data_IF_082824175402
#
_entry.id   IF_082824175402
#
_cell.length_a   1.000
_cell.length_b   1.000
_cell.length_c   1.000
_cell.angle_alpha   90.00
_cell.angle_beta   90.00
_cell.angle_gamma   90.00
#
_symmetry.space_group_name_H-M   'P 1'
#
loop_
_entity.id
_entity.type
_entity.pdbx_description
1 polymer ?
#
# COMPACT_ATOMS: atom_id res chain seq x y z
N UNK A 1 15.14 19.74 -9.07
CA UNK A 1 13.88 19.63 -9.37
C UNK A 1 13.85 20.81 -7.90
N UNK A 2 13.86 22.17 -7.93
CA UNK A 2 13.55 23.31 -6.88
C UNK A 2 11.99 23.02 -6.29
N UNK A 3 12.15 22.62 -5.09
CA UNK A 3 10.58 22.43 -4.67
C UNK A 3 9.55 23.46 -4.02
N UNK A 4 10.79 24.55 -4.15
CA UNK A 4 10.59 25.85 -3.43
C UNK A 4 9.78 26.24 -5.16
N UNK A 5 8.58 26.62 -5.34
CA UNK A 5 7.79 27.05 -6.54
C UNK A 5 7.62 25.91 -7.48
N UNK A 6 6.75 24.48 -6.66
CA UNK A 6 6.23 23.63 -7.31
C UNK A 6 4.89 24.00 -8.50
N UNK A 7 5.44 23.75 -9.41
CA UNK A 7 3.86 23.85 -9.99
C UNK A 7 3.35 22.64 -10.95
N UNK A 8 1.78 22.86 -10.62
CA UNK A 8 1.04 21.97 -11.36
C UNK A 8 -0.29 22.28 -12.37
N UNK A 9 -0.09 21.71 -13.26
CA UNK A 9 -1.54 21.78 -13.81
C UNK A 9 -2.56 20.78 -13.93
N UNK A 10 -3.57 21.12 -13.66
CA UNK A 10 -4.89 20.17 -13.50
C UNK A 10 -6.23 20.55 -14.13
N UNK A 11 -7.02 20.24 -15.08
CA UNK A 11 -8.27 20.78 -15.81
C UNK A 11 -8.07 22.39 -16.20
N UNK A 12 -6.40 22.45 -17.09
CA UNK A 12 -6.44 23.96 -16.95
C UNK A 12 -6.18 24.76 -15.60
N UNK A 13 -6.20 24.57 -15.02
CA UNK A 13 -5.81 25.17 -13.47
C UNK A 13 -4.70 24.94 -12.86
N UNK A 14 -3.61 26.12 -12.90
CA UNK A 14 -2.08 26.22 -12.11
C UNK A 14 -2.41 25.92 -10.66
N UNK A 15 -1.78 25.44 -10.40
CA UNK A 15 -1.47 25.06 -8.84
C UNK A 15 0.16 25.37 -8.38
N UNK A 16 0.52 25.95 -7.67
CA UNK A 16 1.39 26.71 -7.24
C UNK A 16 2.07 26.29 -5.49
N UNK A 17 2.52 25.46 -5.37
CA UNK A 17 2.83 25.07 -3.69
C UNK A 17 4.51 25.31 -3.29
N UNK A 18 4.86 25.98 -2.33
CA UNK A 18 6.37 25.66 -1.82
C UNK A 18 6.18 24.38 -0.65
N UNK A 19 5.25 23.85 0.02
CA UNK A 19 5.08 22.37 0.38
C UNK A 19 4.40 21.29 -0.42
N UNK A 20 4.68 20.21 -0.17
CA UNK A 20 4.50 18.71 -0.67
C UNK A 20 4.90 17.94 -0.29
N UNK A 21 3.68 17.42 0.08
CA UNK A 21 3.60 15.93 0.69
C UNK A 21 4.35 14.77 -0.21
N UNK A 22 5.05 14.15 -0.29
CA UNK A 22 5.10 12.75 -0.79
C UNK A 22 4.71 11.82 -0.70
N UNK A 23 3.82 10.56 -0.78
CA UNK A 23 3.37 9.87 -0.68
C UNK A 23 3.63 8.20 -1.28
N UNK A 24 4.35 8.37 -2.14
CA UNK A 24 4.88 6.95 -2.95
C UNK A 24 6.32 6.42 -2.08
N UNK A 25 6.84 5.81 -3.20
CA UNK A 25 7.38 4.83 -2.48
C UNK A 25 9.16 5.61 -2.35
N UNK A 26 9.75 5.52 -0.85
CA UNK A 26 10.23 6.82 -0.60
C UNK A 26 11.71 6.32 -1.61
N UNK A 27 12.05 4.75 -2.47
CA UNK A 27 13.45 5.13 -3.09
C UNK A 27 13.23 5.94 -4.29
N UNK A 28 12.08 6.15 -4.66
CA UNK A 28 11.94 7.43 -5.85
C UNK A 28 12.17 8.84 -5.66
N UNK A 29 12.30 9.14 -4.35
CA UNK A 29 13.05 10.41 -3.62
C UNK A 29 14.79 10.76 -4.04
N UNK A 30 15.11 9.44 -4.72
CA UNK A 30 16.31 9.71 -5.15
C UNK A 30 16.37 10.78 -6.69
N UNK A 31 15.74 9.89 -7.42
CA UNK A 31 15.44 10.55 -8.45
C UNK A 31 14.40 11.56 -8.90
N UNK A 32 13.80 11.78 -7.60
CA UNK A 32 12.54 13.17 -8.11
C UNK A 32 13.41 14.16 -7.51
N UNK A 33 14.13 13.89 -6.64
CA UNK A 33 15.07 15.03 -6.13
C UNK A 33 16.78 15.17 -6.75
N UNK A 34 16.78 14.46 -7.98
CA UNK A 34 18.33 14.89 -8.86
C UNK A 34 19.23 14.53 -7.94
N UNK A 35 19.12 13.42 -7.05
CA UNK A 35 20.37 12.80 -6.60
C UNK A 35 20.42 13.56 -5.16
N UNK A 36 19.81 14.61 -4.77
CA UNK A 36 19.62 15.50 -3.19
C UNK A 36 19.92 14.33 -2.23
N UNK A 37 18.87 13.91 -2.17
CA UNK A 37 18.54 12.70 -1.25
C UNK A 37 18.69 11.61 -1.85
N UNK A 38 19.79 10.88 -1.09
CA UNK A 38 20.05 9.44 -1.39
C UNK A 38 19.36 8.61 -0.83
N UNK A 39 18.72 7.39 -1.83
CA UNK A 39 17.85 6.57 -1.01
C UNK A 39 18.57 5.15 -1.33
N UNK A 40 19.05 4.31 -0.16
CA UNK A 40 19.67 3.21 0.02
C UNK A 40 18.34 2.37 0.70
N UNK A 41 18.21 1.54 -0.09
CA UNK A 41 17.05 0.42 0.66
C UNK A 41 17.25 -0.94 -0.30
N UNK A 42 17.29 -2.37 0.55
CA UNK A 42 17.13 -3.47 0.29
C UNK A 42 16.38 -3.37 -1.17
N UNK A 43 17.20 -3.85 -2.03
CA UNK A 43 16.06 -4.60 -3.65
C UNK A 43 15.80 -5.75 -3.33
N UNK A 44 14.85 -5.39 -1.89
CA UNK A 44 14.24 -6.60 -1.54
C UNK A 44 12.70 -6.53 -2.60
N UNK A 45 12.77 -7.47 -3.07
CA UNK A 45 11.83 -7.82 -4.04
C UNK A 45 10.85 -8.65 -3.16
N UNK A 46 8.93 -8.07 -2.90
CA UNK A 46 8.16 -8.75 -2.42
C UNK A 46 7.62 -10.10 -2.31
N UNK A 47 8.08 -11.51 -1.33
CA UNK A 47 7.91 -12.66 -1.59
C UNK A 47 6.25 -12.94 -1.67
N UNK A 48 5.29 -11.92 -1.71
CA UNK A 48 4.10 -12.60 -1.38
C UNK A 48 3.44 -12.17 -2.91
N UNK A 49 2.15 -13.31 -3.04
CA UNK A 49 1.20 -13.40 -3.93
C UNK A 49 -0.08 -12.82 -3.31
N UNK A 50 -1.02 -11.51 -4.07
CA UNK A 50 -2.62 -11.57 -3.69
C UNK A 50 -3.19 -11.99 -4.74
N UNK A 51 -4.67 -12.89 -4.67
CA UNK A 51 -4.63 -13.36 -5.86
C UNK A 51 -6.38 -12.80 -5.88
N UNK A 52 -6.89 -12.61 -6.62
CA UNK A 52 -8.47 -12.23 -7.12
C UNK A 52 -8.76 -13.73 -7.37
N UNK A 53 -9.68 -14.48 -7.11
CA UNK A 53 -10.17 -16.02 -6.83
C UNK A 53 -11.54 -15.57 -8.06
N UNK A 54 -11.92 -15.58 -9.05
CA UNK A 54 -13.47 -15.37 -9.78
C UNK A 54 -14.00 -16.91 -9.80
N UNK A 55 -15.20 -16.65 -9.24
CA UNK A 55 -15.73 -17.99 -9.08
C UNK A 55 -17.18 -17.97 -9.84
N UNK A 56 -17.66 -19.28 -10.00
CA UNK A 56 -19.07 -19.17 -10.30
C UNK A 56 -20.22 -18.88 -9.70
N UNK A 57 -20.25 -19.74 -8.59
CA UNK A 57 -20.61 -19.50 -7.46
C UNK A 57 -20.08 -19.52 -5.69
N UNK A 58 -20.77 -19.62 -4.95
CA UNK A 58 -20.20 -19.26 -3.25
C UNK A 58 -19.42 -20.92 -3.30
N UNK A 59 -19.04 -20.97 -2.81
CA UNK A 59 -17.70 -21.97 -2.11
C UNK A 59 -18.41 -23.23 -0.88
N UNK A 60 -18.35 -24.32 -0.86
CA UNK A 60 -18.45 -25.21 0.52
C UNK A 60 -17.47 -25.27 0.92
N UNK A 61 -17.70 -24.89 2.64
CA UNK A 61 -16.62 -24.86 3.56
C UNK A 61 -16.54 -26.03 4.57
N UNK A 62 -15.00 -26.23 5.13
CA UNK A 62 -15.27 -27.26 6.10
C UNK A 62 -14.52 -26.71 7.28
N UNK A 63 -15.35 -27.73 8.10
CA UNK A 63 -14.70 -27.00 9.70
C UNK A 63 -13.13 -26.91 9.75
N UNK A 64 -12.65 -25.94 10.64
CA UNK A 64 -13.54 -24.97 11.78
C UNK A 64 -14.20 -23.78 11.10
N UNK A 65 -13.80 -23.49 9.64
CA UNK A 65 -14.44 -22.46 9.38
C UNK A 65 -15.96 -22.45 9.36
N UNK A 66 -16.67 -21.53 9.77
CA UNK A 66 -18.29 -21.76 9.96
C UNK A 66 -18.41 -20.53 8.45
N UNK A 67 -19.51 -20.88 7.58
CA UNK A 67 -20.01 -19.94 6.65
C UNK A 67 -20.46 -18.43 7.13
N UNK A 68 -20.97 -17.98 8.83
CA UNK A 68 -21.24 -16.77 8.79
C UNK A 68 -20.06 -16.24 9.08
N UNK A 69 -18.72 -16.57 9.07
CA UNK A 69 -17.07 -15.57 9.04
C UNK A 69 -17.15 -14.70 7.43
N UNK A 70 -17.88 -15.53 6.59
CA UNK A 70 -17.80 -14.78 5.23
C UNK A 70 -18.32 -13.38 5.32
N UNK A 71 -18.80 -12.52 6.34
CA UNK A 71 -18.68 -11.11 6.44
C UNK A 71 -17.49 -10.53 7.18
N UNK A 72 -16.22 -11.23 6.82
CA UNK A 72 -15.21 -10.77 8.00
C UNK A 72 -14.09 -11.07 7.23
N UNK A 73 -13.14 -10.72 7.44
CA UNK A 73 -11.27 -11.12 7.39
C UNK A 73 -11.30 -12.36 8.13
N UNK A 74 -10.89 -13.25 6.90
CA UNK A 74 -10.68 -14.99 7.62
C UNK A 74 -8.88 -14.87 7.41
N UNK A 75 -8.38 -15.11 8.99
CA UNK A 75 -6.91 -15.65 8.60
C UNK A 75 -7.02 -17.04 8.87
N UNK A 76 -6.65 -17.77 7.27
CA UNK A 76 -6.06 -18.86 7.55
C UNK A 76 -4.48 -19.23 7.52
N UNK A 77 -4.13 -20.58 7.49
CA UNK A 77 -2.33 -20.90 7.28
C UNK A 77 -2.19 -20.48 6.18
N UNK A 78 -2.78 -20.32 4.92
CA UNK A 78 -2.81 -19.93 3.38
C UNK A 78 -2.49 -18.41 3.44
N UNK A 79 -3.10 -17.45 4.48
CA UNK A 79 -3.17 -16.55 4.52
C UNK A 79 -4.27 -15.59 4.77
N UNK A 80 -4.25 -14.46 4.00
CA UNK A 80 -5.68 -13.40 4.88
C UNK A 80 -6.73 -13.60 3.71
N UNK A 81 -7.87 -13.42 4.20
CA UNK A 81 -9.24 -13.84 2.85
C UNK A 81 -10.14 -13.15 3.15
N UNK A 82 -10.66 -12.36 1.78
CA UNK A 82 -12.16 -12.04 2.00
C UNK A 82 -13.39 -12.51 1.15
N UNK A 83 -13.96 -12.46 1.45
CA UNK A 83 -15.46 -12.85 0.64
C UNK A 83 -16.14 -11.90 -0.01
N UNK A 84 -16.07 -10.57 -0.86
CA UNK A 84 -16.87 -9.06 -0.79
C UNK A 84 -18.02 -9.26 -1.05
N UNK A 85 -18.10 -10.14 -1.85
CA UNK A 85 -19.44 -10.55 -2.66
C UNK A 85 -20.52 -11.36 -1.61
N UNK A 86 -19.77 -11.95 -0.62
CA UNK A 86 -20.90 -13.06 0.59
C UNK A 86 -21.53 -11.44 1.38
N UNK A 87 -20.85 -10.21 1.14
CA UNK A 87 -21.54 -9.57 2.32
C UNK A 87 -22.23 -8.38 1.41
N UNK A 88 -21.78 -8.33 0.25
CA UNK A 88 -22.17 -7.49 -0.57
C UNK A 88 -22.53 -7.78 -2.37
N UNK A 89 -23.78 -7.88 -2.48
CA UNK A 89 -24.41 -8.60 -3.50
C UNK A 89 -24.55 -7.83 -4.31
N UNK A 90 -24.30 -6.21 -4.58
CA UNK A 90 -24.32 -5.35 -5.55
C UNK A 90 -22.79 -5.18 -6.29
N UNK A 91 -21.89 -5.71 -5.80
CA UNK A 91 -20.54 -6.08 -6.18
C UNK A 91 -20.25 -6.27 -8.01
N UNK A 92 -21.04 -7.62 -7.54
CA UNK A 92 -21.70 -8.55 -8.87
C UNK A 92 -20.30 -9.78 -9.12
N UNK A 93 -20.86 -10.75 -8.81
CA UNK A 93 -20.03 -11.95 -9.22
C UNK A 93 -19.64 -12.35 -8.04
N UNK A 94 -19.34 -13.71 -7.73
CA UNK A 94 -18.48 -14.57 -6.65
C UNK A 94 -17.13 -14.28 -6.55
N UNK A 95 -16.38 -13.49 -6.01
CA UNK A 95 -15.15 -13.38 -5.89
C UNK A 95 -14.20 -13.51 -4.17
N UNK A 96 -13.48 -14.19 -4.26
CA UNK A 96 -12.26 -14.46 -3.03
C UNK A 96 -11.40 -13.55 -3.45
N UNK A 97 -10.51 -12.80 -2.53
CA UNK A 97 -9.28 -11.84 -2.58
C UNK A 97 -8.62 -12.65 -1.82
N UNK A 98 -7.31 -13.04 -1.53
CA UNK A 98 -6.37 -14.17 -1.03
C UNK A 98 -5.23 -13.25 -0.89
N UNK A 99 -4.70 -12.88 0.39
CA UNK A 99 -3.02 -12.66 0.40
C UNK A 99 -2.08 -13.60 1.42
N UNK A 100 -1.59 -14.45 0.16
CA UNK A 100 -0.73 -15.52 0.86
C UNK A 100 -0.54 -16.25 -0.40
N UNK A 101 -0.83 -17.86 -0.43
CA UNK A 101 -0.44 -19.09 -0.80
C UNK A 101 -2.49 -19.74 -1.22
N UNK A 102 -2.02 -19.90 -2.47
CA UNK A 102 -3.83 -20.92 -2.65
C UNK A 102 -3.42 -22.40 -2.15
N UNK A 103 -2.38 -22.50 -2.41
CA UNK A 103 -1.72 -23.72 -2.20
C UNK A 103 -2.45 -24.74 -0.60
N UNK A 104 -3.44 -25.54 -0.38
CA UNK A 104 -3.85 -26.02 0.72
C UNK A 104 -5.04 -25.52 0.95
N UNK A 105 -5.42 -24.76 -0.18
CA UNK A 105 -6.73 -23.50 0.07
C UNK A 105 -8.27 -24.81 0.45
N UNK A 106 -8.37 -25.86 -0.79
CA UNK A 106 -8.64 -27.00 -0.85
C UNK A 106 -9.21 -27.60 0.72
N UNK A 107 -8.84 -27.50 1.79
CA UNK A 107 -8.44 -28.37 3.10
C UNK A 107 -10.02 -27.46 3.82
N UNK A 108 -10.10 -26.31 3.51
CA UNK A 108 -11.01 -25.12 4.14
C UNK A 108 -11.89 -25.03 2.79
N UNK A 109 -12.10 -24.85 1.77
CA UNK A 109 -12.74 -24.65 1.11
C UNK A 109 -12.84 -26.04 -0.52
N UNK A 110 -13.61 -27.16 -0.11
CA UNK A 110 -12.87 -28.24 -0.56
C UNK A 110 -13.54 -28.11 -2.86
N UNK A 111 -14.50 -27.37 -3.20
CA UNK A 111 -14.89 -27.58 -4.35
C UNK A 111 -14.28 -25.84 -4.67
N UNK A 112 -13.18 -25.48 -4.44
CA UNK A 112 -12.70 -24.14 -4.76
C UNK A 112 -12.27 -24.63 -6.16
N UNK A 113 -11.03 -25.31 -6.45
CA UNK A 113 -11.03 -25.62 -7.58
C UNK A 113 -11.99 -26.05 -9.01
N UNK A 114 -12.92 -26.46 -8.64
CA UNK A 114 -13.96 -26.42 -9.19
C UNK A 114 -14.98 -25.59 -9.94
N UNK A 115 -14.94 -24.55 -9.21
CA UNK A 115 -15.66 -23.48 -9.40
C UNK A 115 -15.25 -22.32 -9.56
N UNK A 116 -13.40 -22.20 -9.68
CA UNK A 116 -12.98 -21.26 -9.93
C UNK A 116 -12.72 -21.12 -11.61
N UNK A 117 -13.42 -19.49 -11.93
CA UNK A 117 -12.88 -19.49 -13.32
C UNK A 117 -12.18 -18.76 -13.74
N UNK A 118 -11.62 -18.02 -12.90
CA UNK A 118 -9.98 -17.22 -13.09
C UNK A 118 -9.68 -16.90 -12.20
N UNK A 119 -8.15 -17.01 -12.34
CA UNK A 119 -7.13 -15.89 -11.30
C UNK A 119 -6.85 -15.27 -11.54
N UNK A 120 -6.86 -13.57 -10.84
CA UNK A 120 -6.37 -12.87 -11.28
C UNK A 120 -4.90 -12.69 -10.05
N UNK A 121 -3.52 -12.83 -10.57
CA UNK A 121 -2.27 -12.88 -9.32
C UNK A 121 -1.59 -11.64 -9.47
N UNK A 122 -1.91 -10.68 -8.70
CA UNK A 122 -1.00 -9.59 -7.78
C UNK A 122 0.54 -10.15 -7.54
N UNK A 123 1.54 -9.79 -8.23
CA UNK A 123 2.64 -9.95 -7.61
C UNK A 123 3.51 -8.72 -7.36
N UNK A 124 4.59 -8.91 -7.14
CA UNK A 124 5.42 -8.07 -6.91
C UNK A 124 5.91 -7.13 -8.68
N UNK A 125 5.97 -7.34 -9.50
CA UNK A 125 6.23 -7.24 -10.86
C UNK A 125 5.17 -6.40 -11.20
N UNK A 126 3.46 -7.06 -11.32
CA UNK A 126 2.27 -6.18 -11.28
C UNK A 126 2.11 -5.12 -10.63
N UNK A 127 2.51 -5.12 -9.00
CA UNK A 127 2.82 -3.78 -8.53
C UNK A 127 3.84 -3.18 -8.89
N UNK A 128 5.06 -3.41 -8.84
CA UNK A 128 5.71 -2.05 -9.65
C UNK A 128 5.72 -1.33 -11.13
N UNK A 129 4.76 -2.17 -11.64
CA UNK A 129 4.49 -1.67 -13.16
C UNK A 129 3.34 -0.48 -12.94
N UNK A 130 2.22 -1.43 -12.21
CA UNK A 130 1.07 -0.39 -12.40
C UNK A 130 0.96 0.59 -11.26
N UNK A 131 1.74 0.46 -10.62
CA UNK A 131 1.58 1.34 -9.09
C UNK A 131 2.77 2.63 -9.02
N UNK A 132 3.72 2.28 -10.46
CA UNK A 132 5.49 2.93 -9.94
C UNK A 132 6.14 2.73 -8.46
N UNK A 133 5.79 1.08 -8.33
CA UNK A 133 5.74 1.14 -6.81
C UNK A 133 7.13 -0.17 -6.56
N UNK A 134 8.68 0.72 -6.47
CA UNK A 134 9.68 -0.59 -6.43
C UNK A 134 9.89 -1.41 -5.69
N UNK A 135 10.12 -2.75 -5.95
CA UNK A 135 10.16 -4.02 -5.20
C UNK A 135 8.65 -4.35 -4.97
N UNK A 136 7.51 -3.74 -5.27
CA UNK A 136 6.49 -4.13 -5.10
C UNK A 136 5.71 -4.39 -3.69
N UNK A 137 6.38 -3.96 -2.73
CA UNK A 137 6.31 -3.70 -1.22
C UNK A 137 4.73 -2.90 -0.71
N UNK A 138 3.78 -3.05 -0.40
CA UNK A 138 2.26 -2.74 -0.27
C UNK A 138 2.38 -1.73 0.72
N UNK A 139 3.64 -1.93 1.67
CA UNK A 139 3.89 -0.70 3.07
C UNK A 139 5.25 0.45 2.06
N UNK A 140 5.17 0.40 1.13
CA UNK A 140 6.71 0.63 0.39
C UNK A 140 8.10 0.10 1.20
N UNK A 141 8.48 0.21 1.42
CA UNK A 141 9.29 -0.52 2.50
C UNK A 141 9.02 -1.70 3.48
N UNK A 142 9.84 -2.38 3.54
CA UNK A 142 9.80 -3.78 4.51
C UNK A 142 9.37 -3.20 5.86
N UNK A 143 8.32 -4.58 6.61
CA UNK A 143 8.13 -4.52 8.13
C UNK A 143 8.87 -4.37 8.60
N UNK A 144 10.13 -5.22 8.75
CA UNK A 144 11.23 -5.33 9.44
C UNK A 144 11.93 -3.49 9.80
N UNK A 145 11.28 -3.24 9.12
CA UNK A 145 11.36 -1.64 9.56
C UNK A 145 10.57 -0.55 10.11
N UNK A 146 9.28 -1.49 10.56
CA UNK A 146 8.29 -0.67 11.42
C UNK A 146 8.80 -0.57 12.57
N UNK A 147 8.34 1.00 13.08
CA UNK A 147 8.77 1.71 14.11
C UNK A 147 10.21 1.83 13.58
N UNK A 148 11.19 1.94 13.00
CA UNK A 148 12.73 2.17 12.72
C UNK A 148 12.17 3.60 12.06
N UNK A 149 11.72 4.60 12.44
CA UNK A 149 11.89 5.76 11.83
C UNK A 149 12.30 6.22 10.54
N UNK A 150 11.50 5.40 9.61
CA UNK A 150 11.43 5.42 8.32
C UNK A 150 10.78 6.44 7.45
N UNK A 151 11.16 7.08 6.28
CA UNK A 151 12.68 6.34 5.88
C UNK A 151 13.87 6.19 6.10
N UNK A 152 14.14 7.16 6.20
CA UNK A 152 15.48 7.33 7.01
C UNK A 152 15.27 8.00 8.81
N UNK A 153 16.24 7.46 9.35
CA UNK A 153 16.41 7.62 11.00
C UNK A 153 16.47 9.71 11.20
N UNK A 154 15.66 9.85 12.04
CA UNK A 154 16.13 11.20 12.45
C UNK A 154 15.44 12.29 11.37
N UNK A 155 14.67 11.97 10.37
CA UNK A 155 13.97 12.65 9.14
C UNK A 155 12.27 12.86 10.65
N UNK A 156 11.83 12.14 10.74
CA UNK A 156 10.53 12.54 11.27
C UNK A 156 9.67 12.20 9.83
N UNK A 157 8.72 13.58 9.80
CA UNK A 157 7.99 13.93 8.71
C UNK A 157 8.48 14.75 7.92
N UNK A 158 9.78 15.35 7.89
CA UNK A 158 10.79 16.43 7.18
C UNK A 158 11.66 15.79 6.47
N UNK A 159 12.30 16.35 5.37
CA UNK A 159 12.94 15.87 4.51
C UNK A 159 14.42 16.47 4.50
N UNK A 160 15.37 16.36 4.31
CA UNK A 160 16.69 17.40 4.10
C UNK A 160 16.29 18.82 3.13
N UNK A 161 15.15 18.33 2.57
CA UNK A 161 14.78 19.54 1.45
C UNK A 161 13.87 20.22 2.01
N UNK A 162 13.86 21.11 2.15
CA UNK A 162 13.06 22.14 2.90
C UNK A 162 11.51 22.45 1.67
N UNK A 163 10.59 22.26 2.71
CA UNK A 163 9.09 22.07 1.76
C UNK A 163 8.34 21.18 1.24
N UNK A 164 9.95 19.92 1.12
CA UNK A 164 9.32 18.28 1.08
C UNK A 164 9.12 17.48 2.44
N UNK A 165 7.79 16.75 2.28
CA UNK A 165 7.77 16.59 3.40
C UNK A 165 7.14 14.72 3.07
N UNK A 166 6.64 13.64 3.66
CA UNK A 166 6.74 12.32 3.86
C UNK A 166 5.21 11.95 4.25
N UNK A 167 4.22 11.52 3.77
CA UNK A 167 3.26 10.87 4.18
C UNK A 167 2.90 9.31 3.91
N UNK A 168 3.21 9.35 3.30
CA UNK A 168 2.98 7.50 2.48
C UNK A 168 3.12 6.50 3.69
N UNK A 169 2.76 5.13 3.23
CA UNK A 169 3.16 3.94 3.65
C UNK A 169 4.84 3.61 3.91
N UNK A 170 5.54 3.85 3.17
CA UNK A 170 6.98 4.29 3.68
C UNK A 170 7.56 5.46 4.77
N UNK A 171 6.73 6.23 5.50
CA UNK A 171 6.88 7.30 6.63
C UNK A 171 6.63 6.22 8.21
N UNK A 172 6.75 6.80 8.61
CA UNK A 172 6.96 6.04 10.11
C UNK A 172 5.41 6.46 10.63
N UNK A 173 4.50 5.23 11.39
CA UNK A 173 5.01 3.87 11.58
C UNK A 173 4.91 3.25 10.16
N UNK A 174 4.74 3.14 9.32
CA UNK A 174 4.02 2.40 8.66
C UNK A 174 3.28 2.29 7.75
N UNK A 175 2.88 1.81 6.84
CA UNK A 175 1.24 1.75 5.78
C UNK A 175 0.28 1.16 6.54
N UNK A 176 0.07 0.48 5.83
CA UNK A 176 -1.87 -0.57 5.56
C UNK A 176 -2.99 0.79 6.01
N UNK A 177 -3.72 0.64 6.80
CA UNK A 177 -5.23 1.23 6.90
C UNK A 177 -5.51 2.27 7.97
N UNK A 178 -3.84 2.73 8.76
CA UNK A 178 -4.14 3.59 10.12
C UNK A 178 -3.79 5.18 9.49
N UNK A 179 -4.16 5.65 8.41
CA UNK A 179 -3.93 6.93 7.80
C UNK A 179 -2.94 7.65 8.94
N UNK A 180 -2.25 7.04 9.78
CA UNK A 180 -0.93 8.13 10.65
C UNK A 180 0.15 8.94 9.46
N UNK A 181 0.54 8.20 8.47
CA UNK A 181 1.56 8.24 8.25
C UNK A 181 1.16 10.39 7.05
N UNK A 182 0.19 10.13 6.35
CA UNK A 182 -0.76 11.79 6.08
C UNK A 182 -1.10 12.29 7.28
N UNK A 183 -1.95 11.97 8.19
CA UNK A 183 -2.39 12.91 9.26
C UNK A 183 -0.85 13.75 9.82
N UNK A 184 0.06 12.99 10.24
CA UNK A 184 1.06 13.56 10.93
C UNK A 184 2.20 14.12 9.89
N UNK A 185 2.14 13.93 8.80
CA UNK A 185 2.39 14.62 7.90
C UNK A 185 1.72 16.19 7.66
N UNK A 186 0.94 15.72 7.77
CA UNK A 186 -0.25 16.83 7.24
C UNK A 186 0.29 18.49 8.23
N UNK A 187 0.63 17.51 9.47
CA UNK A 187 0.53 18.66 11.11
C UNK A 187 1.99 18.75 11.01
N UNK A 188 2.85 18.59 10.55
CA UNK A 188 4.42 19.02 10.58
C UNK A 188 4.15 20.35 9.09
N UNK A 189 3.21 20.21 8.04
CA UNK A 189 3.41 21.34 7.15
C UNK A 189 2.61 22.20 7.73
N UNK A 190 1.70 21.73 8.56
CA UNK A 190 0.64 22.92 9.63
C UNK A 190 1.73 24.10 10.29
N UNK A 191 2.59 23.16 11.30
CA UNK A 191 3.39 23.65 12.21
C UNK A 191 4.21 24.71 11.39
N UNK A 192 5.31 24.03 10.23
CA UNK A 192 6.30 24.84 9.67
C UNK A 192 5.24 25.89 8.91
N UNK A 193 4.21 25.95 8.50
CA UNK A 193 3.65 27.14 7.49
C UNK A 193 3.03 28.36 8.89
N UNK A 194 2.67 27.72 9.99
CA UNK A 194 2.50 28.55 10.52
C UNK A 194 3.94 29.46 11.79
N UNK A 195 4.86 28.63 12.04
CA UNK A 195 5.76 29.40 12.62
C UNK A 195 6.29 29.96 11.37
N UNK A 196 5.98 30.48 10.27
CA UNK A 196 7.12 31.36 9.34
C UNK A 196 8.50 31.09 8.98
N UNK A 197 8.80 29.67 9.36
CA UNK A 197 10.54 29.20 9.41
C UNK A 197 10.66 29.56 8.08
N UNK A 198 11.85 30.68 7.85
CA UNK A 198 12.49 30.42 6.78
C UNK A 198 13.80 30.00 6.58
N UNK A 199 13.91 28.76 6.50
CA UNK A 199 15.59 28.01 6.66
C UNK A 199 15.95 28.29 5.54
#
# INVERSE_FOLDING_TARGET
LNFLNSRWSRNGKIIESNNIIFTGNPVLLEKLTNNEIKMELPLYRAGYGRYNIILRDNLKVNEPLKPDYFDSLIVLPQGEITLPSAVDNSLGGDVMTLMGSIEGLEDFFPDIKEKTLHIDKVNWKVVESLYNNPGGNPNHLPLSLIFNDRPKKGWGYRTPIKGLYIGGSGAYPGGQVTGVPGRNAAFAVLEDVRKNIKY
#
